data_IF_919846471596
#
_entry.id   IF_919846471596
#
_cell.length_a   1.000
_cell.length_b   1.000
_cell.length_c   1.000
_cell.angle_alpha   90.00
_cell.angle_beta   90.00
_cell.angle_gamma   90.00
#
_symmetry.space_group_name_H-M   'P 1'
#
loop_
_entity.id
_entity.type
_entity.pdbx_description
1 polymer ?
#
# COMPACT_ATOMS: atom_id res chain seq x y z
N UNK A 1 -13.23 32.16 -2.01
CA UNK A 1 -12.70 30.89 -2.49
C UNK A 1 -11.39 30.63 -1.98
N UNK A 2 -10.08 31.30 -2.51
CA UNK A 2 -8.95 31.56 -1.38
C UNK A 2 -9.33 31.60 -0.13
N UNK A 3 -10.79 32.51 0.10
CA UNK A 3 -11.61 32.86 1.00
C UNK A 3 -12.02 31.29 2.24
N UNK A 4 -11.87 29.69 1.25
CA UNK A 4 -12.22 28.29 1.59
C UNK A 4 -10.39 28.02 1.77
N UNK A 5 -9.60 28.64 1.29
CA UNK A 5 -8.28 28.06 1.02
C UNK A 5 -6.85 28.26 1.55
N UNK A 6 -6.60 29.08 2.38
CA UNK A 6 -5.47 28.70 3.81
C UNK A 6 -5.56 28.77 5.26
N UNK A 7 -6.64 28.30 5.90
CA UNK A 7 -7.52 28.46 7.89
C UNK A 7 -7.23 26.80 8.65
N UNK A 8 -6.86 26.18 8.12
CA UNK A 8 -6.61 24.85 8.29
C UNK A 8 -5.22 25.20 8.88
N UNK A 9 -4.48 26.00 8.02
CA UNK A 9 -3.13 26.32 8.03
C UNK A 9 -2.87 27.21 9.13
N UNK A 10 -3.64 27.45 9.88
CA UNK A 10 -3.70 28.32 10.89
C UNK A 10 -4.05 28.11 12.38
N UNK A 11 -4.55 26.99 12.44
CA UNK A 11 -5.29 26.13 13.07
C UNK A 11 -5.06 24.64 13.08
N UNK A 12 -3.62 24.16 12.80
CA UNK A 12 -2.96 22.96 12.72
C UNK A 12 -1.23 23.94 13.45
N UNK A 13 -1.14 22.60 14.46
CA UNK A 13 0.17 23.04 15.27
C UNK A 13 1.34 22.81 14.48
N UNK A 14 1.85 21.53 13.87
CA UNK A 14 2.68 20.48 13.17
C UNK A 14 3.91 21.66 12.15
N UNK A 15 3.60 22.77 11.19
CA UNK A 15 4.40 23.12 11.02
C UNK A 15 5.22 24.26 11.46
N UNK A 16 4.72 24.77 12.83
CA UNK A 16 4.87 26.05 13.13
C UNK A 16 6.30 25.61 13.99
N UNK A 17 6.37 24.22 14.49
CA UNK A 17 7.47 23.75 15.28
C UNK A 17 8.57 23.05 14.01
N UNK A 18 8.24 22.84 12.64
CA UNK A 18 8.96 22.57 11.94
C UNK A 18 10.72 22.94 11.59
N UNK A 19 11.62 22.16 11.39
CA UNK A 19 13.08 22.68 11.30
C UNK A 19 13.55 23.43 10.60
N UNK A 20 12.59 23.61 9.18
CA UNK A 20 12.45 24.85 7.79
C UNK A 20 11.55 25.92 8.43
N UNK A 21 10.67 25.93 9.97
CA UNK A 21 10.45 27.35 10.52
C UNK A 21 11.62 27.65 11.02
N UNK A 22 12.46 27.14 11.82
CA UNK A 22 13.58 27.36 12.65
C UNK A 22 14.61 28.25 11.85
N UNK A 23 14.77 27.53 10.71
CA UNK A 23 15.77 27.83 9.89
C UNK A 23 15.66 29.02 8.91
N UNK A 24 14.14 29.84 9.05
CA UNK A 24 13.68 30.73 8.67
C UNK A 24 13.76 32.23 9.81
N UNK A 25 14.38 31.73 11.16
CA UNK A 25 14.38 32.85 11.59
C UNK A 25 12.62 32.54 12.66
N UNK A 26 12.11 32.05 12.67
CA UNK A 26 10.76 31.75 13.78
C UNK A 26 11.06 31.39 15.11
N UNK A 27 11.27 31.96 15.88
CA UNK A 27 11.32 31.84 17.43
C UNK A 27 10.43 32.19 18.17
N UNK A 28 9.38 31.43 18.95
CA UNK A 28 8.89 31.76 19.81
C UNK A 28 9.06 31.50 21.14
N UNK A 29 9.34 32.61 22.33
CA UNK A 29 9.91 31.59 23.58
C UNK A 29 8.36 31.73 24.08
N UNK A 30 8.20 30.44 24.71
CA UNK A 30 7.10 30.38 25.64
C UNK A 30 7.84 29.12 26.27
N UNK A 31 7.24 29.32 27.80
CA UNK A 31 8.16 28.57 28.79
C UNK A 31 7.74 27.09 28.42
N UNK A 32 8.21 26.44 28.38
CA UNK A 32 7.82 24.61 28.70
C UNK A 32 7.23 24.00 29.84
N UNK A 33 5.87 24.22 29.81
CA UNK A 33 5.22 22.53 30.12
C UNK A 33 5.94 21.47 29.17
N UNK A 34 5.93 20.05 29.72
CA UNK A 34 6.33 19.20 29.09
C UNK A 34 5.73 18.79 28.02
N UNK A 35 5.19 19.36 27.06
CA UNK A 35 4.78 18.82 25.77
C UNK A 35 5.36 17.68 25.06
N UNK A 36 4.14 16.50 24.65
CA UNK A 36 5.14 15.32 24.10
C UNK A 36 6.36 15.58 22.94
N UNK A 37 7.49 14.67 22.72
CA UNK A 37 8.34 14.92 21.53
C UNK A 37 7.80 14.74 20.21
N UNK A 38 7.23 15.73 19.35
CA UNK A 38 7.16 15.85 17.88
C UNK A 38 7.20 15.04 17.26
N UNK A 39 7.24 13.56 16.56
CA UNK A 39 7.45 12.59 16.04
C UNK A 39 7.47 12.91 14.42
N UNK A 40 8.85 12.78 14.52
CA UNK A 40 9.68 13.27 12.83
C UNK A 40 9.15 12.45 11.94
N UNK A 41 9.19 11.18 12.17
CA UNK A 41 9.17 9.60 11.82
C UNK A 41 7.77 9.82 11.06
N UNK A 42 7.96 9.27 9.69
CA UNK A 42 7.47 9.07 8.18
C UNK A 42 6.19 8.36 8.70
N UNK A 43 6.22 7.41 9.84
CA UNK A 43 5.13 6.47 10.29
C UNK A 43 3.96 7.23 10.70
N UNK A 44 2.55 6.56 10.51
CA UNK A 44 1.65 7.06 11.70
C UNK A 44 0.60 6.66 12.10
N UNK A 45 0.27 6.01 12.92
CA UNK A 45 -0.45 5.66 13.65
C UNK A 45 -1.72 5.82 13.43
N UNK A 46 -2.95 5.49 12.50
CA UNK A 46 -3.90 6.16 12.04
C UNK A 46 -5.08 5.72 12.55
N UNK A 47 -5.88 7.17 13.11
CA UNK A 47 -7.00 6.99 13.47
C UNK A 47 -8.23 6.79 12.97
N UNK A 48 -8.56 5.74 12.60
CA UNK A 48 -9.89 5.08 11.44
C UNK A 48 -11.27 4.82 12.24
N UNK A 49 -12.21 5.84 12.01
CA UNK A 49 -13.26 5.68 11.51
C UNK A 49 -14.26 4.12 10.99
N UNK A 50 -15.38 4.47 11.43
CA UNK A 50 -16.74 3.17 11.22
C UNK A 50 -16.50 1.91 11.71
N UNK A 51 -16.93 0.58 10.73
CA UNK A 51 -16.84 -0.39 11.01
C UNK A 51 -15.86 -1.23 10.78
N UNK A 52 -14.68 -1.38 11.84
CA UNK A 52 -13.12 -1.01 11.76
C UNK A 52 -12.79 -2.77 11.89
N UNK A 53 -12.43 -3.82 11.08
CA UNK A 53 -12.75 -5.53 11.49
C UNK A 53 -11.77 -6.09 12.56
N UNK A 54 -12.14 -6.63 12.97
CA UNK A 54 -11.46 -7.32 14.17
C UNK A 54 -10.30 -7.99 14.10
N UNK A 55 -9.20 -8.00 15.11
CA UNK A 55 -7.95 -8.23 15.17
C UNK A 55 -7.88 -9.76 14.00
N UNK A 56 -7.26 -9.46 13.62
CA UNK A 56 -6.97 -10.74 12.69
C UNK A 56 -5.22 -11.34 11.35
N UNK A 57 -4.76 -11.90 11.38
CA UNK A 57 -3.64 -12.75 10.81
C UNK A 57 -3.88 -13.81 9.94
N UNK A 58 -3.09 -13.49 8.74
CA UNK A 58 -3.46 -13.89 7.38
C UNK A 58 -4.86 -14.37 6.51
N UNK A 59 -4.99 -13.07 6.82
CA UNK A 59 -6.13 -12.16 5.86
C UNK A 59 -5.29 -11.91 4.55
N UNK A 60 -6.34 -11.05 3.60
CA UNK A 60 -5.18 -10.75 2.60
C UNK A 60 -5.62 -9.24 2.26
N UNK A 61 -5.21 -8.40 1.17
CA UNK A 61 -5.69 -6.90 1.73
C UNK A 61 -5.22 -6.65 0.02
N UNK A 62 -6.03 -5.38 -0.84
CA UNK A 62 -5.76 -5.09 -2.16
C UNK A 62 -6.16 -3.46 -2.28
N UNK A 63 -5.62 -2.64 -3.33
CA UNK A 63 -6.15 -1.87 -3.31
C UNK A 63 -6.65 -1.45 -4.58
N UNK A 64 -7.78 -1.44 -4.63
CA UNK A 64 -8.81 -0.91 -6.71
C UNK A 64 -9.52 -0.11 -6.06
N UNK A 65 -9.36 1.31 -7.33
CA UNK A 65 -10.13 2.64 -7.40
C UNK A 65 -10.10 3.22 -5.96
N UNK A 66 -8.80 3.35 -5.39
CA UNK A 66 -8.38 4.30 -4.05
C UNK A 66 -8.88 3.56 -2.40
N UNK A 67 -9.99 2.24 -2.53
CA UNK A 67 -10.18 1.65 -1.63
C UNK A 67 -9.48 0.83 -1.57
N UNK A 68 -8.64 0.14 -0.56
CA UNK A 68 -8.34 -0.80 0.28
C UNK A 68 -9.19 -1.60 0.66
N UNK A 69 -9.15 -3.17 -0.41
CA UNK A 69 -10.27 -4.27 0.22
C UNK A 69 -9.45 -5.33 1.12
N UNK A 70 -10.35 -5.82 2.06
CA UNK A 70 -9.54 -6.47 3.26
C UNK A 70 -10.51 -7.87 3.19
N UNK A 71 -10.19 -9.00 3.12
CA UNK A 71 -11.24 -10.28 3.32
C UNK A 71 -10.50 -11.49 3.96
N UNK A 72 -11.26 -12.01 5.35
CA UNK A 72 -10.86 -13.45 6.13
C UNK A 72 -10.26 -12.95 6.49
N UNK A 73 -8.92 -13.91 6.79
CA UNK A 73 -8.06 -14.06 8.34
C UNK A 73 -8.34 -14.97 9.02
N UNK A 74 -7.16 -15.21 10.59
CA UNK A 74 -7.89 -15.84 11.22
C UNK A 74 -7.58 -15.33 12.66
N UNK A 75 -8.22 -15.60 13.73
CA UNK A 75 -7.95 -15.14 15.25
C UNK A 75 -8.77 -16.52 15.91
N UNK A 76 -8.30 -17.09 17.14
CA UNK A 76 -8.74 -17.50 18.11
C UNK A 76 -9.25 -18.69 18.32
N UNK A 77 -8.74 -19.69 16.72
CA UNK A 77 -9.72 -20.78 16.41
C UNK A 77 -10.92 -20.53 15.14
N UNK A 78 -11.29 -18.87 15.15
CA UNK A 78 -12.24 -18.59 13.76
C UNK A 78 -11.12 -17.88 12.56
N UNK A 79 -11.58 -18.12 11.53
CA UNK A 79 -11.30 -18.07 10.18
C UNK A 79 -12.43 -17.23 9.80
N UNK A 80 -12.34 -16.05 9.52
CA UNK A 80 -13.55 -14.91 9.17
C UNK A 80 -13.60 -15.13 7.65
N UNK A 81 -14.71 -14.80 7.49
CA UNK A 81 -15.59 -14.91 5.62
C UNK A 81 -16.03 -13.23 5.52
N UNK A 82 -16.06 -12.28 6.51
CA UNK A 82 -16.38 -10.89 5.96
C UNK A 82 -15.45 -10.22 5.62
N UNK A 83 -16.02 -8.98 4.53
CA UNK A 83 -15.39 -8.82 3.20
C UNK A 83 -15.10 -7.08 4.03
N UNK A 84 -14.31 -5.88 3.82
CA UNK A 84 -14.31 -4.67 3.82
C UNK A 84 -13.87 -3.62 3.28
N UNK A 85 -14.00 -2.72 2.75
CA UNK A 85 -13.60 -1.38 1.88
C UNK A 85 -13.14 -0.61 3.29
N UNK A 86 -11.82 -0.17 3.05
CA UNK A 86 -11.30 0.95 3.89
C UNK A 86 -11.51 2.20 3.09
N UNK A 87 -11.58 3.21 2.93
CA UNK A 87 -11.13 4.73 1.90
C UNK A 87 -10.00 5.09 2.48
N UNK A 88 -8.82 4.84 1.85
CA UNK A 88 -7.44 5.30 1.97
C UNK A 88 -8.07 6.89 2.09
N UNK A 89 -8.58 7.82 1.52
CA UNK A 89 -8.30 9.37 1.80
C UNK A 89 -9.43 9.28 2.90
N UNK A 90 -10.35 8.95 3.83
CA UNK A 90 -11.18 9.64 4.78
C UNK A 90 -10.82 8.64 5.59
N UNK A 91 -9.63 7.53 5.69
CA UNK A 91 -9.48 6.35 7.12
C UNK A 91 -10.75 5.94 7.57
N UNK A 92 -11.58 5.76 6.43
CA UNK A 92 -13.01 5.37 7.30
C UNK A 92 -13.04 3.60 6.58
N UNK A 93 -13.59 2.83 7.12
CA UNK A 93 -14.28 1.34 6.96
C UNK A 93 -15.49 1.10 7.16
N UNK A 94 -15.80 0.28 6.11
CA UNK A 94 -17.13 0.10 5.63
C UNK A 94 -16.97 -1.48 5.20
N UNK A 95 -18.00 -2.29 6.27
CA UNK A 95 -18.70 -3.73 5.90
C UNK A 95 -19.11 -3.83 4.63
N UNK A 96 -19.21 -4.31 4.03
CA UNK A 96 -19.55 -5.09 2.70
C UNK A 96 -20.76 -6.07 3.21
N UNK A 97 -21.90 -5.62 3.21
CA UNK A 97 -22.88 -6.95 2.99
C UNK A 97 -23.67 -7.62 1.76
N UNK A 98 -22.64 -8.64 1.54
CA UNK A 98 -23.48 -9.27 0.31
C UNK A 98 -24.38 -10.00 -0.13
N UNK A 99 -24.67 -9.91 -0.19
CA UNK A 99 -27.01 -10.26 0.31
C UNK A 99 -27.19 -11.02 -1.05
N UNK A 100 -25.84 -10.48 -2.19
CA UNK A 100 -26.23 -11.50 -3.56
C UNK A 100 -25.26 -12.43 -3.61
N UNK A 101 -25.60 -13.75 -4.54
CA UNK A 101 -24.28 -14.21 -4.83
C UNK A 101 -24.51 -15.38 -3.61
N UNK A 102 -23.04 -16.19 -3.53
CA UNK A 102 -22.49 -16.84 -1.98
C UNK A 102 -21.99 -16.45 -1.12
N UNK A 103 -22.23 -16.95 -0.26
CA UNK A 103 -21.31 -16.61 1.13
C UNK A 103 -20.01 -17.58 0.93
N UNK A 104 -19.22 -16.80 0.63
CA UNK A 104 -17.26 -17.68 1.36
C UNK A 104 -17.24 -18.69 2.56
N UNK A 105 -17.08 -19.51 2.59
CA UNK A 105 -16.34 -20.32 3.66
C UNK A 105 -15.17 -19.56 4.49
N UNK A 106 -15.49 -19.38 5.98
CA UNK A 106 -14.34 -18.74 6.58
C UNK A 106 -12.68 -19.04 6.27
N UNK A 107 -12.06 -18.29 5.95
CA UNK A 107 -10.41 -19.22 5.56
C UNK A 107 -9.55 -17.88 5.87
N UNK A 108 -8.28 -18.33 6.01
CA UNK A 108 -6.82 -17.87 5.95
C UNK A 108 -5.60 -18.45 4.94
N UNK A 109 -4.88 -17.29 4.60
CA UNK A 109 -4.12 -17.48 4.06
C UNK A 109 -4.11 -18.30 2.49
N UNK A 110 -5.33 -17.58 2.17
CA UNK A 110 -5.47 -17.71 0.86
C UNK A 110 -4.69 -16.45 -0.55
N UNK A 111 -4.69 -17.24 -1.59
CA UNK A 111 -4.11 -15.99 -2.44
C UNK A 111 -5.40 -15.62 -3.18
N UNK A 112 -4.94 -14.19 -3.65
CA UNK A 112 -5.88 -13.27 -4.38
C UNK A 112 -5.30 -12.13 -4.76
N UNK A 113 -5.87 -11.79 -5.87
CA UNK A 113 -5.76 -10.54 -6.67
C UNK A 113 -6.93 -9.43 -7.35
N UNK A 114 -6.82 -8.63 -8.44
CA UNK A 114 -7.70 -8.04 -8.88
C UNK A 114 -7.78 -8.40 -10.21
N UNK A 115 -8.47 -8.53 -10.92
CA UNK A 115 -8.46 -8.72 -12.21
C UNK A 115 -8.08 -7.74 -13.07
N UNK A 116 -7.59 -7.84 -14.49
CA UNK A 116 -6.94 -7.76 -15.21
C UNK A 116 -7.74 -5.75 -15.57
N UNK A 117 -8.81 -5.51 -15.63
CA UNK A 117 -9.94 -5.20 -15.62
C UNK A 117 -10.38 -4.13 -14.79
N UNK A 118 -9.72 -4.75 -13.23
CA UNK A 118 -9.71 -4.36 -12.29
C UNK A 118 -11.77 -3.99 -11.67
N UNK A 119 -12.57 -4.69 -12.60
CA UNK A 119 -13.54 -4.87 -12.16
C UNK A 119 -14.03 -5.96 -10.85
N UNK A 120 -13.15 -6.75 -10.54
CA UNK A 120 -13.38 -7.97 -10.00
C UNK A 120 -12.14 -8.20 -8.96
N UNK A 121 -12.41 -9.16 -7.77
CA UNK A 121 -11.07 -9.59 -6.79
C UNK A 121 -11.55 -11.12 -7.16
N UNK A 122 -9.92 -11.57 -7.81
CA UNK A 122 -10.05 -13.44 -7.73
C UNK A 122 -9.73 -13.65 -6.44
N UNK A 123 -10.10 -14.45 -5.54
CA UNK A 123 -9.61 -15.59 -4.49
C UNK A 123 -8.91 -17.01 -4.69
N UNK A 124 -8.54 -17.50 -4.47
CA UNK A 124 -8.06 -18.97 -4.59
C UNK A 124 -7.49 -19.65 -2.87
N UNK A 125 -7.96 -20.01 -2.33
CA UNK A 125 -6.77 -21.53 -2.05
C UNK A 125 -7.08 -21.00 -0.62
N UNK A 126 -6.69 -21.36 0.37
CA UNK A 126 -7.08 -20.92 1.90
C UNK A 126 -7.47 -22.16 2.76
N UNK A 127 -7.25 -21.68 4.08
CA UNK A 127 -7.56 -22.72 5.07
C UNK A 127 -8.79 -22.46 5.79
N UNK A 128 -9.61 -23.43 6.47
CA UNK A 128 -10.35 -23.19 7.80
C UNK A 128 -9.18 -23.14 8.48
N UNK A 129 -10.02 -23.52 10.20
CA UNK A 129 -9.00 -23.55 11.10
C UNK A 129 -8.31 -24.17 11.85
N UNK A 130 -9.08 -25.54 10.92
CA UNK A 130 -8.35 -26.96 10.78
C UNK A 130 -7.23 -26.89 9.76
N UNK A 131 -6.12 -26.26 10.09
CA UNK A 131 -4.89 -26.42 9.13
C UNK A 131 -4.08 -27.31 8.70
N UNK A 132 -4.80 -27.79 7.15
CA UNK A 132 -4.34 -28.76 6.23
C UNK A 132 -5.58 -29.32 5.59
N UNK A 133 -6.34 -29.63 7.07
CA UNK A 133 -7.69 -30.57 6.86
C UNK A 133 -8.65 -29.73 6.02
N UNK A 134 -9.15 -28.30 6.30
CA UNK A 134 -9.85 -27.61 5.74
C UNK A 134 -9.23 -26.82 4.57
N UNK A 135 -8.27 -27.40 4.05
CA UNK A 135 -7.82 -26.53 2.79
C UNK A 135 -8.96 -26.32 1.37
N UNK A 136 -9.23 -24.97 0.90
CA UNK A 136 -10.00 -25.32 -0.38
C UNK A 136 -9.55 -24.86 -1.66
N UNK A 137 -10.10 -25.10 -2.89
CA UNK A 137 -9.80 -25.39 -3.72
C UNK A 137 -10.63 -24.92 -4.79
N UNK A 138 -11.32 -24.08 -4.86
CA UNK A 138 -12.22 -23.44 -5.53
C UNK A 138 -11.68 -21.91 -5.93
N UNK A 139 -11.84 -21.62 -7.39
CA UNK A 139 -11.81 -20.03 -7.67
C UNK A 139 -12.65 -19.57 -7.50
N UNK A 140 -13.18 -18.38 -6.54
CA UNK A 140 -14.24 -17.40 -6.66
C UNK A 140 -13.51 -16.01 -6.91
N UNK A 141 -14.62 -15.08 -7.23
CA UNK A 141 -14.77 -14.03 -7.58
C UNK A 141 -15.73 -12.36 -7.04
N UNK A 142 -14.95 -12.06 -6.38
CA UNK A 142 -16.12 -10.82 -6.17
C UNK A 142 -16.18 -9.54 -6.85
N UNK A 143 -17.32 -9.50 -7.72
CA UNK A 143 -17.60 -8.32 -7.97
C UNK A 143 -17.76 -6.83 -7.32
N UNK A 144 -16.92 -6.21 -7.71
CA UNK A 144 -16.42 -4.53 -6.73
C UNK A 144 -17.96 -3.78 -6.98
N UNK A 145 -18.79 -3.55 -8.30
CA UNK A 145 -19.47 -3.08 -8.27
C UNK A 145 -21.10 -3.35 -7.52
N UNK A 146 -21.20 -4.93 -8.03
CA UNK A 146 -22.22 -5.54 -7.92
C UNK A 146 -22.46 -6.11 -5.85
N UNK A 147 -21.37 -5.75 -5.65
CA UNK A 147 -20.69 -6.52 -4.36
C UNK A 147 -21.34 -7.83 -3.68
N UNK A 148 -21.27 -8.84 -4.60
CA UNK A 148 -21.66 -10.16 -4.62
C UNK A 148 -20.41 -10.98 -5.07
N UNK A 149 -20.27 -12.22 -4.33
CA UNK A 149 -19.71 -13.40 -4.16
C UNK A 149 -19.98 -14.61 -5.62
N UNK A 150 -19.20 -15.13 -6.33
CA UNK A 150 -19.46 -15.83 -7.41
C UNK A 150 -18.35 -16.91 -7.43
N UNK A 151 -18.94 -18.50 -7.54
CA UNK A 151 -17.96 -18.98 -8.01
C UNK A 151 -17.84 -18.89 -9.41
N UNK A 152 -15.86 -19.11 -9.81
CA UNK A 152 -15.69 -19.15 -11.14
C UNK A 152 -16.33 -20.44 -11.66
N UNK A 153 -17.04 -20.97 -12.53
CA UNK A 153 -17.36 -22.01 -12.96
C UNK A 153 -16.27 -22.12 -14.37
N UNK A 154 -15.14 -22.74 -13.78
CA UNK A 154 -13.64 -22.57 -14.66
C UNK A 154 -13.59 -24.65 -15.23
N UNK A 155 -12.88 -24.48 -16.10
CA UNK A 155 -12.14 -25.92 -16.73
C UNK A 155 -11.03 -26.08 -16.96
N UNK A 156 -10.27 -27.05 -17.48
CA UNK A 156 -9.06 -27.82 -17.56
C UNK A 156 -8.30 -27.91 -16.42
N UNK A 157 -7.22 -27.86 -16.13
CA UNK A 157 -6.45 -28.40 -15.00
C UNK A 157 -6.09 -27.36 -13.90
N UNK A 158 -7.60 -27.95 -12.83
CA UNK A 158 -7.70 -27.05 -11.51
C UNK A 158 -6.77 -27.15 -10.44
N UNK A 159 -6.09 -25.84 -9.87
CA UNK A 159 -5.01 -26.51 -9.00
C UNK A 159 -6.03 -27.01 -7.63
N UNK A 160 -4.72 -27.49 -7.02
CA UNK A 160 -4.94 -28.19 -6.07
C UNK A 160 -5.31 -27.74 -4.85
N UNK A 161 -6.35 -27.89 -3.75
CA UNK A 161 -6.61 -27.28 -2.61
C UNK A 161 -5.29 -27.49 -1.38
N UNK A 162 -5.17 -25.33 -0.97
CA UNK A 162 -4.19 -25.77 -0.38
C UNK A 162 -4.32 -24.07 -0.07
N UNK A 163 -2.80 -23.39 0.90
CA UNK A 163 -2.91 -22.30 1.35
C UNK A 163 -1.47 -22.02 0.93
N UNK A 164 -1.41 -20.67 1.10
CA UNK A 164 -0.03 -19.80 1.24
C UNK A 164 0.29 -19.89 0.01
N UNK A 165 -0.17 -20.13 -1.26
CA UNK A 165 0.23 -19.62 -2.97
C UNK A 165 0.30 -18.32 -2.65
N UNK A 166 0.78 -17.83 -3.99
CA UNK A 166 0.48 -16.60 -4.16
C UNK A 166 -0.50 -16.20 -5.54
N UNK A 167 -0.79 -15.57 -5.73
CA UNK A 167 -1.69 -15.44 -7.09
C UNK A 167 -1.52 -13.42 -7.50
N UNK A 168 -1.64 -13.30 -8.81
CA UNK A 168 -1.03 -12.05 -9.53
C UNK A 168 -2.16 -12.04 -10.33
N UNK A 169 -2.05 -10.79 -11.09
CA UNK A 169 -2.62 -11.14 -13.23
C UNK A 169 -1.94 -10.47 -14.09
N UNK A 170 -1.79 -10.42 -15.10
CA UNK A 170 -0.62 -9.93 -15.90
C UNK A 170 -1.45 -10.47 -17.24
N UNK A 171 -1.67 -9.70 -18.19
CA UNK A 171 -2.53 -9.83 -19.33
C UNK A 171 -3.73 -10.39 -19.72
N UNK A 172 -4.49 -10.39 -18.98
CA UNK A 172 -5.73 -11.15 -18.87
C UNK A 172 -5.26 -12.81 -18.42
N UNK A 173 -4.70 -12.95 -17.83
CA UNK A 173 -4.08 -14.14 -17.07
C UNK A 173 -4.47 -13.88 -15.68
N UNK A 174 -4.41 -15.42 -14.89
CA UNK A 174 -3.91 -15.02 -13.09
C UNK A 174 -3.00 -15.88 -13.03
N UNK A 175 -1.65 -16.15 -12.89
CA UNK A 175 -0.61 -16.79 -12.34
C UNK A 175 -0.64 -17.11 -11.03
N UNK A 176 -0.87 -18.42 -10.57
CA UNK A 176 -0.78 -19.02 -9.02
C UNK A 176 -0.06 -19.56 -9.00
N UNK A 177 1.01 -19.73 -7.68
CA UNK A 177 2.50 -20.05 -7.54
C UNK A 177 2.57 -20.71 -6.31
N UNK A 178 2.94 -21.86 -6.00
CA UNK A 178 3.61 -22.50 -4.52
C UNK A 178 2.29 -23.00 -3.97
N UNK A 179 2.62 -22.78 -2.47
CA UNK A 179 2.26 -23.07 -1.35
C UNK A 179 2.25 -24.27 -1.05
N UNK A 180 1.11 -24.49 -0.42
CA UNK A 180 1.08 -25.74 1.05
C UNK A 180 -0.34 -26.43 0.37
N UNK A 181 -0.04 -27.81 0.69
CA UNK A 181 -1.43 -28.72 1.71
C UNK A 181 -1.48 -28.94 2.91
N UNK A 182 -0.24 -28.15 3.87
CA UNK A 182 -0.19 -28.79 4.95
C UNK A 182 0.39 -29.47 5.23
N UNK A 183 0.87 -30.88 4.75
CA UNK A 183 1.57 -31.98 4.27
C UNK A 183 3.04 -31.55 2.93
N UNK A 184 2.21 -31.14 1.91
CA UNK A 184 3.37 -31.05 1.02
C UNK A 184 3.68 -29.93 0.25
N UNK A 185 4.68 -28.77 0.19
CA UNK A 185 5.08 -27.56 -0.65
C UNK A 185 5.64 -28.00 -1.52
N UNK A 186 4.90 -26.98 -2.43
CA UNK A 186 5.10 -27.42 -3.66
C UNK A 186 5.79 -25.88 -4.60
N UNK A 187 6.24 -25.85 -6.10
CA UNK A 187 6.25 -24.59 -6.79
C UNK A 187 5.83 -24.72 -8.13
N UNK A 188 4.72 -25.56 -7.82
CA UNK A 188 3.80 -25.85 -9.07
C UNK A 188 3.05 -24.34 -9.85
N UNK A 189 3.24 -24.08 -11.33
CA UNK A 189 2.65 -23.02 -11.53
C UNK A 189 1.65 -23.40 -11.93
N UNK A 190 0.31 -22.55 -12.02
CA UNK A 190 -1.33 -22.47 -12.35
C UNK A 190 -1.10 -21.59 -13.09
N UNK A 191 -2.11 -21.28 -14.10
CA UNK A 191 -2.13 -19.91 -14.97
C UNK A 191 -3.74 -20.43 -15.59
N UNK A 192 -4.58 -19.49 -14.93
CA UNK A 192 -5.78 -18.73 -15.66
C UNK A 192 -5.84 -18.33 -16.65
N UNK A 193 -6.53 -18.56 -17.30
CA UNK A 193 -7.16 -17.50 -18.74
C UNK A 193 -8.56 -16.36 -18.40
N UNK A 194 -8.69 -15.71 -18.02
CA UNK A 194 -9.69 -14.66 -17.59
C UNK A 194 -10.94 -14.77 -18.65
N UNK A 195 -10.56 -14.43 -19.92
CA UNK A 195 -11.20 -14.68 -21.08
C UNK A 195 -12.20 -16.11 -21.35
N UNK A 196 -11.29 -17.32 -21.27
CA UNK A 196 -11.56 -18.39 -21.90
C UNK A 196 -12.02 -19.57 -20.60
N UNK A 197 -11.63 -19.12 -19.32
CA UNK A 197 -11.76 -19.45 -18.00
C UNK A 197 -11.41 -21.14 -17.76
N UNK A 198 -10.41 -21.26 -18.51
CA UNK A 198 -9.41 -22.00 -18.67
C UNK A 198 -8.08 -22.13 -17.47
N UNK A 199 -8.24 -22.65 -16.58
CA UNK A 199 -7.01 -23.30 -15.78
C UNK A 199 -5.97 -24.33 -16.47
N UNK A 200 -4.66 -24.02 -16.17
CA UNK A 200 -3.49 -24.76 -17.07
C UNK A 200 -2.29 -24.92 -16.28
N UNK A 201 -1.92 -26.30 -15.31
CA UNK A 201 -0.80 -26.48 -15.21
C UNK A 201 0.19 -26.62 -16.32
N UNK A 202 1.02 -25.56 -16.13
CA UNK A 202 1.69 -24.92 -17.05
C UNK A 202 3.50 -25.15 -16.69
N UNK A 203 4.13 -26.06 -17.59
CA UNK A 203 5.23 -26.27 -17.42
C UNK A 203 6.46 -25.27 -17.61
N UNK A 204 7.38 -24.71 -16.77
CA UNK A 204 8.63 -23.59 -16.79
C UNK A 204 9.86 -23.79 -17.14
N UNK A 205 10.76 -23.35 -18.09
CA UNK A 205 11.89 -23.49 -17.98
C UNK A 205 12.74 -22.78 -16.79
N UNK A 206 13.84 -23.04 -17.01
CA UNK A 206 15.06 -22.06 -16.51
C UNK A 206 15.07 -22.45 -15.08
N UNK A 207 15.65 -21.01 -13.76
CA UNK A 207 16.01 -21.98 -12.34
C UNK A 207 14.78 -21.54 -11.69
N UNK A 208 13.84 -22.51 -11.56
CA UNK A 208 12.44 -22.48 -10.83
C UNK A 208 12.67 -22.04 -9.36
N UNK A 209 12.26 -21.63 -8.86
CA UNK A 209 11.70 -21.40 -7.44
C UNK A 209 11.85 -22.59 -6.49
N UNK A 210 12.66 -23.19 -5.48
CA UNK A 210 12.49 -24.29 -4.60
C UNK A 210 10.77 -23.82 -3.88
N UNK A 211 9.94 -25.20 -3.80
CA UNK A 211 8.84 -25.65 -3.42
C UNK A 211 8.94 -24.43 -1.94
N UNK A 212 7.62 -23.53 -1.74
CA UNK A 212 7.75 -22.31 -0.80
C UNK A 212 6.36 -21.99 -0.61
N UNK A 213 5.84 -21.85 0.69
CA UNK A 213 4.30 -21.11 1.16
C UNK A 213 5.15 -19.59 1.45
N UNK A 214 4.14 -19.02 1.44
CA UNK A 214 4.27 -17.48 2.58
C UNK A 214 5.54 -16.22 1.67
N UNK A 215 5.65 -16.59 0.20
CA UNK A 215 6.85 -15.88 -0.62
C UNK A 215 5.49 -14.66 -0.99
N UNK A 216 6.11 -13.84 -1.30
CA UNK A 216 5.48 -12.42 -1.89
C UNK A 216 5.21 -12.55 -3.70
N UNK A 217 4.67 -12.25 -4.31
CA UNK A 217 4.48 -11.73 -5.52
C UNK A 217 4.13 -10.32 -6.25
N UNK A 218 5.00 -10.04 -7.13
CA UNK A 218 4.77 -8.60 -7.64
C UNK A 218 4.55 -8.65 -9.50
N UNK A 219 3.74 -8.15 -10.26
CA UNK A 219 3.28 -8.16 -11.11
C UNK A 219 4.25 -6.88 -11.50
N UNK A 220 5.30 -7.21 -12.87
CA UNK A 220 5.89 -5.96 -13.48
C UNK A 220 6.25 -5.96 -14.78
N UNK A 221 5.60 -5.30 -15.86
CA UNK A 221 5.17 -5.90 -16.83
C UNK A 221 4.52 -6.96 -17.33
N UNK A 222 5.77 -8.06 -18.10
CA UNK A 222 5.43 -9.25 -18.45
C UNK A 222 5.84 -9.92 -18.09
N UNK A 223 6.37 -9.66 -16.08
CA UNK A 223 7.63 -10.90 -15.39
C UNK A 223 6.33 -11.00 -14.07
N UNK A 224 6.19 -12.18 -13.95
CA UNK A 224 5.91 -12.54 -12.24
C UNK A 224 7.25 -12.47 -11.49
N UNK A 225 7.67 -11.45 -10.50
CA UNK A 225 8.79 -11.55 -9.94
C UNK A 225 8.41 -12.37 -8.53
N UNK A 226 8.71 -13.38 -7.76
CA UNK A 226 8.93 -14.19 -6.90
C UNK A 226 9.82 -13.69 -5.38
N UNK A 227 9.30 -13.24 -4.39
CA UNK A 227 10.29 -12.98 -2.86
C UNK A 227 10.12 -13.73 -2.04
N UNK A 228 10.95 -13.88 -1.44
CA UNK A 228 11.12 -15.14 -0.14
C UNK A 228 10.60 -16.46 -0.07
N UNK A 229 9.73 -16.46 0.97
CA UNK A 229 9.00 -17.80 1.53
C UNK A 229 9.99 -18.69 1.52
N UNK A 230 9.46 -20.20 1.77
CA UNK A 230 10.14 -21.51 2.25
C UNK A 230 8.79 -21.84 2.35
N UNK A 231 9.79 -23.64 3.69
CA UNK A 231 8.53 -24.49 4.05
C UNK A 231 8.13 -23.44 5.39
N UNK A 232 7.60 -24.63 6.30
CA UNK A 232 7.36 -24.53 7.91
C UNK A 232 8.51 -23.20 8.14
N UNK A 233 9.74 -22.82 7.91
CA UNK A 233 10.84 -22.01 8.48
C UNK A 233 11.17 -22.05 6.90
N UNK A 234 11.89 -20.54 6.74
CA UNK A 234 12.21 -19.44 6.00
C UNK A 234 13.75 -20.82 6.00
N UNK A 235 14.23 -20.61 3.99
CA UNK A 235 15.86 -21.09 3.59
C UNK A 235 16.34 -20.02 4.74
N UNK A 236 17.69 -20.51 5.36
CA UNK A 236 19.14 -19.81 5.66
C UNK A 236 19.50 -18.93 4.65
N UNK A 237 19.67 -17.69 5.51
CA UNK A 237 20.81 -16.68 4.88
C UNK A 237 20.04 -15.48 4.34
N UNK A 238 20.51 -14.90 3.44
CA UNK A 238 20.12 -13.79 2.37
C UNK A 238 18.37 -13.92 1.62
N UNK A 239 17.26 -13.13 1.73
CA UNK A 239 16.51 -13.43 1.13
C UNK A 239 16.55 -13.58 -0.42
N UNK A 240 15.95 -14.64 -0.91
CA UNK A 240 16.05 -15.44 -2.47
C UNK A 240 14.89 -14.24 -3.49
N UNK A 241 15.31 -14.02 -4.37
CA UNK A 241 14.06 -13.58 -5.61
C UNK A 241 13.89 -14.05 -7.21
N UNK A 242 13.62 -14.33 -7.32
CA UNK A 242 13.23 -14.46 -8.79
C UNK A 242 12.41 -14.02 -9.58
N UNK A 243 12.29 -14.15 -10.77
CA UNK A 243 11.41 -13.54 -11.34
C UNK A 243 10.70 -15.09 -12.60
N UNK A 244 9.36 -14.59 -13.13
CA UNK A 244 9.14 -15.68 -13.95
C UNK A 244 9.20 -14.70 -15.36
N UNK A 245 9.50 -14.78 -16.79
CA UNK A 245 9.19 -14.64 -18.05
C UNK A 245 8.14 -14.86 -18.27
N UNK A 246 6.89 -14.23 -18.53
CA UNK A 246 5.47 -14.47 -18.58
C UNK A 246 5.44 -15.17 -20.34
N UNK A 247 6.09 -14.77 -21.10
CA UNK A 247 5.94 -14.94 -22.27
C UNK A 247 6.65 -16.05 -22.64
N UNK A 248 7.95 -16.71 -22.09
CA UNK A 248 8.48 -17.75 -22.58
C UNK A 248 8.55 -18.98 -21.25
N UNK A 249 7.90 -18.38 -20.20
CA UNK A 249 7.48 -19.47 -19.29
C UNK A 249 8.70 -20.11 -18.58
N UNK A 250 10.18 -19.01 -18.25
CA UNK A 250 11.12 -19.21 -18.02
C UNK A 250 11.79 -18.55 -16.81
N UNK A 251 12.10 -19.02 -15.71
CA UNK A 251 12.77 -18.47 -14.61
C UNK A 251 13.98 -17.78 -14.35
N UNK A 252 14.31 -17.03 -13.64
CA UNK A 252 15.58 -16.37 -14.14
C UNK A 252 16.05 -15.93 -12.01
N UNK A 253 16.75 -16.21 -11.89
CA UNK A 253 17.44 -15.65 -10.23
C UNK A 253 17.75 -13.98 -10.54
N UNK A 254 17.09 -13.05 -9.51
CA UNK A 254 17.39 -11.82 -9.30
C UNK A 254 19.46 -12.21 -8.51
N UNK A 255 19.97 -11.07 -9.30
CA UNK A 255 21.22 -10.98 -8.60
C UNK A 255 21.13 -9.87 -7.66
N UNK A 256 20.98 -10.49 -6.28
CA UNK A 256 20.44 -9.44 -5.13
C UNK A 256 22.04 -8.80 -4.56
N UNK A 257 22.31 -7.64 -4.27
CA UNK A 257 22.95 -6.63 -3.91
C UNK A 257 22.52 -5.68 -2.98
N UNK A 258 23.92 -5.54 -2.23
CA UNK A 258 23.59 -3.89 -1.34
C UNK A 258 22.92 -4.74 -0.10
N UNK A 259 22.25 -4.35 0.66
CA UNK A 259 21.23 -4.22 2.09
C UNK A 259 20.05 -5.77 2.04
N UNK A 260 21.06 -6.63 1.53
CA UNK A 260 20.18 -8.03 1.05
C UNK A 260 19.31 -8.37 2.63
N UNK A 261 18.11 -7.87 2.85
CA UNK A 261 17.70 -8.59 4.30
C UNK A 261 17.33 -10.39 4.14
N UNK A 262 17.80 -10.58 6.11
CA UNK A 262 17.35 -11.75 5.95
C UNK A 262 16.19 -12.56 5.29
N UNK A 263 16.29 -13.57 4.71
CA UNK A 263 15.48 -14.74 4.59
C UNK A 263 14.33 -15.04 5.50
N UNK A 264 13.13 -14.89 4.85
CA UNK A 264 11.42 -14.55 5.86
C UNK A 264 10.11 -15.02 5.40
N UNK A 265 9.50 -15.66 5.64
CA UNK A 265 7.99 -15.84 5.41
C UNK A 265 7.43 -14.83 5.92
N UNK A 266 6.27 -14.93 5.33
CA UNK A 266 5.20 -14.17 5.91
C UNK A 266 4.66 -12.47 6.20
N UNK A 267 6.29 -12.22 5.07
CA UNK A 267 6.86 -10.47 4.80
C UNK A 267 5.84 -10.39 4.33
N UNK A 268 5.18 -8.84 3.48
CA UNK A 268 4.80 -8.28 2.72
C UNK A 268 5.69 -7.79 1.84
N UNK A 269 5.24 -7.20 0.54
CA UNK A 269 5.77 -6.78 -0.83
C UNK A 269 4.87 -5.73 -1.60
N UNK A 270 5.00 -4.79 -1.64
CA UNK A 270 4.37 -3.86 -2.17
C UNK A 270 5.36 -2.99 -3.70
N UNK A 271 4.65 -2.56 -4.64
CA UNK A 271 4.77 -1.78 -5.64
C UNK A 271 4.77 -0.30 -5.41
N UNK A 272 5.79 0.00 -5.89
CA UNK A 272 5.36 1.66 -5.89
C UNK A 272 5.11 2.43 -7.08
N UNK A 273 3.82 3.28 -6.34
CA UNK A 273 3.30 3.99 -7.75
C UNK A 273 3.87 4.84 -8.46
N UNK A 274 4.96 5.54 -7.74
CA UNK A 274 6.04 6.62 -8.54
C UNK A 274 6.86 5.84 -9.13
N UNK A 275 7.28 4.77 -9.05
CA UNK A 275 8.27 3.78 -9.61
C UNK A 275 8.37 2.11 -9.92
N UNK A 276 7.50 2.09 -11.12
CA UNK A 276 6.82 0.32 -10.94
C UNK A 276 8.17 -0.54 -10.83
N UNK A 277 9.45 -0.35 -10.62
CA UNK A 277 10.49 -1.19 -10.72
C UNK A 277 10.84 -1.14 -9.16
N UNK A 278 10.68 -0.44 -7.98
CA UNK A 278 10.82 -0.75 -7.03
C UNK A 278 9.87 -1.62 -6.32
N UNK A 279 10.12 -2.59 -5.23
CA UNK A 279 9.70 -3.51 -4.24
C UNK A 279 9.88 -3.35 -2.83
N UNK A 280 8.95 -2.37 -1.97
CA UNK A 280 8.88 -2.31 -0.88
C UNK A 280 8.50 -3.54 -0.02
N UNK A 281 9.48 -4.05 0.61
CA UNK A 281 9.15 -5.11 2.17
C UNK A 281 8.74 -4.54 3.35
N UNK A 282 7.90 -5.16 4.09
CA UNK A 282 7.79 -4.96 5.47
C UNK A 282 7.78 -6.31 6.02
N UNK A 283 8.17 -6.21 6.94
CA UNK A 283 8.27 -7.42 8.81
C UNK A 283 8.62 -8.93 7.79
N UNK A 284 7.28 -9.80 9.03
CA UNK A 284 7.43 -10.73 8.20
C UNK A 284 8.81 -11.77 9.34
N UNK A 285 8.65 -13.31 9.27
CA UNK A 285 9.66 -13.72 10.53
C UNK A 285 10.41 -14.60 9.91
N UNK A 286 11.95 -14.83 10.11
CA UNK A 286 13.11 -14.85 9.92
C UNK A 286 13.66 -16.49 9.96
N UNK A 287 14.58 -16.43 9.57
CA UNK A 287 14.98 -17.91 9.89
C UNK A 287 15.57 -18.45 11.21
N UNK A 288 15.78 -17.38 12.53
CA UNK A 288 15.19 -17.46 13.81
C UNK A 288 13.95 -17.62 14.29
N UNK A 289 12.92 -17.35 13.83
CA UNK A 289 11.85 -16.98 14.22
C UNK A 289 11.44 -15.71 14.72
N UNK A 290 12.44 -14.74 14.39
CA UNK A 290 12.55 -13.84 14.75
C UNK A 290 11.33 -12.92 14.23
N UNK A 291 10.65 -12.11 14.40
CA UNK A 291 9.55 -10.84 13.70
C UNK A 291 10.29 -9.88 13.33
N UNK A 292 9.97 -9.26 12.07
CA UNK A 292 10.63 -7.99 11.83
C UNK A 292 9.70 -6.75 11.51
N UNK A 293 10.13 -5.63 11.65
CA UNK A 293 9.29 -4.39 11.22
C UNK A 293 10.08 -3.31 10.27
N UNK A 294 11.05 -3.79 10.38
CA UNK A 294 11.76 -3.24 9.13
C UNK A 294 11.10 -2.79 7.99
N UNK A 295 12.12 -1.83 7.50
CA UNK A 295 11.33 -1.32 5.33
C UNK A 295 13.00 -1.76 4.76
N UNK A 296 12.55 -2.21 3.81
CA UNK A 296 13.58 -2.10 2.28
C UNK A 296 12.77 -2.27 1.27
N UNK A 297 13.65 -1.86 0.13
CA UNK A 297 13.17 -2.07 -0.95
C UNK A 297 14.24 -3.02 -1.92
N UNK A 298 13.86 -3.09 -2.78
CA UNK A 298 14.45 -3.87 -3.84
C UNK A 298 13.95 -3.24 -5.29
N UNK A 299 15.18 -2.63 -6.00
CA UNK A 299 15.24 -2.43 -7.31
C UNK A 299 15.24 -3.10 -8.72
N UNK A 300 14.27 -3.62 -8.78
CA UNK A 300 14.32 -5.22 -9.55
C UNK A 300 15.03 -5.08 -10.80
N UNK A 301 15.48 -3.76 -11.57
CA UNK A 301 16.32 -3.06 -12.73
C UNK A 301 17.78 -3.35 -12.27
N UNK A 302 18.31 -3.19 -11.38
CA UNK A 302 19.72 -3.55 -10.54
C UNK A 302 19.73 -4.48 -9.84
N UNK A 303 18.67 -5.56 -9.46
CA UNK A 303 19.52 -6.49 -8.11
C UNK A 303 19.87 -5.21 -6.86
N UNK A 304 19.52 -4.15 -6.66
CA UNK A 304 19.98 -3.53 -5.08
C UNK A 304 18.90 -3.30 -4.25
N UNK A 305 19.55 -3.96 -3.25
CA UNK A 305 18.39 -4.00 -2.06
C UNK A 305 18.86 -2.91 -1.00
N UNK A 306 18.23 -2.30 -0.46
CA UNK A 306 18.27 -0.79 0.75
C UNK A 306 17.57 -1.26 1.61
N UNK A 307 17.90 -1.34 2.89
CA UNK A 307 17.49 -1.15 4.32
C UNK A 307 17.08 -0.10 4.76
N UNK A 308 16.32 0.43 5.53
CA UNK A 308 15.72 1.50 6.17
C UNK A 308 15.49 1.58 7.59
N UNK A 309 16.51 2.13 8.16
CA UNK A 309 16.81 1.70 9.65
C UNK A 309 15.76 3.25 10.21
N UNK A 310 14.72 2.99 11.12
CA UNK A 310 13.86 4.11 11.52
C UNK A 310 14.09 3.80 13.10
N UNK A 311 15.02 5.08 13.76
CA UNK A 311 15.27 5.35 15.16
C UNK A 311 14.11 5.69 15.85
N UNK A 312 13.12 6.25 15.40
CA UNK A 312 12.28 7.07 15.85
C UNK A 312 11.11 6.28 16.81
N UNK A 313 10.72 5.38 16.65
CA UNK A 313 9.95 4.38 17.13
C UNK A 313 8.62 4.40 17.15
N UNK A 314 8.04 5.17 16.11
CA UNK A 314 6.67 5.24 15.40
C UNK A 314 6.18 4.32 14.85
N UNK A 315 6.90 3.36 14.26
CA UNK A 315 6.63 2.13 13.54
C UNK A 315 5.69 1.29 13.83
N UNK A 316 4.91 0.13 13.06
CA UNK A 316 4.57 -0.52 13.47
C UNK A 316 5.21 -1.82 14.63
N UNK A 317 5.18 -2.34 16.10
CA UNK A 317 5.64 -3.73 16.32
C UNK A 317 6.08 -4.51 15.17
N UNK A 318 6.70 -5.50 15.63
CA UNK A 318 7.36 -6.80 14.72
C UNK A 318 6.29 -8.12 14.35
N UNK A 319 5.78 -7.59 13.27
CA UNK A 319 4.93 -8.37 13.24
C UNK A 319 4.99 -9.41 12.03
N UNK A 320 4.19 -10.38 11.58
CA UNK A 320 3.76 -11.15 10.73
C UNK A 320 2.61 -11.51 10.49
N UNK A 321 2.62 -11.81 9.03
CA UNK A 321 1.02 -12.16 8.33
C UNK A 321 -0.14 -11.36 8.60
N UNK A 322 0.45 -9.84 8.47
CA UNK A 322 -0.07 -8.74 8.38
C UNK A 322 -0.41 -8.67 6.82
N UNK A 323 -0.83 -7.18 6.42
CA UNK A 323 -0.98 -7.08 4.95
C UNK A 323 -0.41 -5.23 4.91
N UNK A 324 0.49 -5.04 3.76
CA UNK A 324 0.96 -4.23 3.53
C UNK A 324 0.79 -3.97 1.87
N UNK A 325 0.55 -2.54 1.41
CA UNK A 325 0.06 -2.19 0.23
C UNK A 325 0.58 -0.47 0.10
N UNK A 326 1.03 -0.13 -0.70
CA UNK A 326 1.18 1.13 -1.32
C UNK A 326 -0.08 1.52 -1.98
N UNK A 327 -0.06 2.36 -2.11
CA UNK A 327 -1.26 3.54 -2.95
C UNK A 327 -0.74 4.86 -3.18
N UNK A 328 -0.29 5.55 -4.27
CA UNK A 328 0.41 6.76 -4.20
C UNK A 328 2.09 6.79 -3.66
N UNK A 329 2.30 7.49 -3.20
CA UNK A 329 3.55 7.26 -2.31
C UNK A 329 3.32 7.06 -1.04
N UNK A 330 1.99 6.15 -0.67
CA UNK A 330 1.47 6.12 0.67
C UNK A 330 1.86 4.70 0.76
N UNK A 331 2.45 4.06 2.36
CA UNK A 331 2.33 2.99 2.44
C UNK A 331 0.91 2.33 3.98
N UNK A 332 0.25 1.79 3.63
CA UNK A 332 -0.46 1.31 4.44
C UNK A 332 -0.46 -0.15 5.30
N UNK A 333 -0.45 -0.50 6.33
CA UNK A 333 0.13 -1.88 7.31
C UNK A 333 -1.48 -1.87 8.00
N UNK A 334 -2.05 -3.15 8.00
CA UNK A 334 -3.12 -3.81 8.89
C UNK A 334 -3.05 -4.62 9.35
N UNK A 335 -3.19 -5.07 10.17
CA UNK A 335 -3.33 -6.28 11.31
C UNK A 335 -2.04 -7.32 11.41
N UNK A 336 -2.29 -8.40 11.35
CA UNK A 336 -0.70 -9.26 11.71
C UNK A 336 -0.89 -9.98 13.05
N UNK A 337 -0.06 -10.37 13.68
CA UNK A 337 0.63 -10.92 14.77
C UNK A 337 1.99 -10.53 14.72
N UNK A 338 1.97 -9.84 16.21
CA UNK A 338 3.22 -9.50 17.04
C UNK A 338 4.20 -11.06 17.91
N UNK A 339 3.57 -12.24 17.73
CA UNK A 339 3.58 -13.28 18.24
C UNK A 339 2.95 -13.59 20.11
N UNK A 340 2.52 -12.40 20.40
CA UNK A 340 1.20 -12.34 22.15
C UNK A 340 0.25 -12.53 21.51
N UNK A 341 -0.18 -11.21 20.56
CA UNK A 341 -1.79 -11.01 19.85
C UNK A 341 -1.54 -10.74 18.28
N UNK A 342 -2.84 -10.56 17.65
CA UNK A 342 -3.21 -10.13 16.81
C UNK A 342 -3.97 -8.90 17.04
N UNK A 343 -3.55 -8.14 15.78
CA UNK A 343 -3.96 -6.47 15.44
C UNK A 343 -5.05 -6.21 14.42
N UNK A 344 -5.18 -5.04 14.97
CA UNK A 344 -6.45 -4.21 13.81
C UNK A 344 -6.21 -3.07 13.92
N UNK A 345 -5.02 -2.63 14.34
CA UNK A 345 -4.87 -0.87 14.16
C UNK A 345 -4.24 -1.05 12.21
N UNK A 346 -3.95 0.26 11.81
CA UNK A 346 -3.85 0.29 10.43
C UNK A 346 -2.66 1.60 11.10
N UNK A 347 -1.45 1.72 10.20
CA UNK A 347 -0.22 2.37 9.93
C UNK A 347 -0.04 2.75 8.88
N UNK A 348 0.57 4.09 8.39
CA UNK A 348 0.43 4.82 7.33
C UNK A 348 2.44 5.52 7.45
N UNK A 349 3.27 4.76 6.39
CA UNK A 349 4.31 5.40 6.56
C UNK A 349 4.11 6.41 4.96
N UNK A 350 5.18 7.03 4.73
CA UNK A 350 5.30 7.94 3.89
C UNK A 350 6.30 7.86 3.11
N UNK A 351 6.03 7.39 1.74
CA UNK A 351 7.35 6.47 1.03
C UNK A 351 8.56 7.75 0.75
N UNK A 352 7.99 8.66 0.32
CA UNK A 352 8.22 10.14 -0.08
C UNK A 352 7.96 11.18 0.86
N UNK A 353 9.01 12.14 0.99
CA UNK A 353 9.25 13.19 1.81
C UNK A 353 9.52 13.82 0.33
N UNK A 354 7.43 14.06 -0.15
CA UNK A 354 7.35 15.31 -1.14
C UNK A 354 6.88 16.46 -0.53
N UNK A 355 7.15 17.43 -0.14
CA UNK A 355 7.39 18.30 -1.28
C UNK A 355 7.62 18.90 -1.86
N UNK A 356 7.74 19.91 -2.99
CA UNK A 356 6.35 20.63 -3.29
C UNK A 356 6.15 20.75 -4.40
N UNK A 357 5.79 19.27 -5.25
CA UNK A 357 5.82 19.94 -6.93
C UNK A 357 4.74 20.28 -7.44
N UNK A 358 3.70 20.08 -8.02
CA UNK A 358 2.45 20.69 -8.23
C UNK A 358 2.46 21.78 -7.16
N UNK A 359 2.31 21.46 -5.99
CA UNK A 359 2.47 22.50 -4.87
C UNK A 359 3.18 23.53 -4.87
N UNK A 360 4.90 23.52 -5.39
CA UNK A 360 5.32 25.02 -5.74
C UNK A 360 4.56 25.86 -7.00
N UNK A 361 4.11 25.29 -8.03
CA UNK A 361 3.48 25.52 -8.84
C UNK A 361 1.96 26.77 -8.57
N UNK A 362 1.31 26.11 -7.68
CA UNK A 362 0.44 26.44 -6.45
C UNK A 362 0.89 27.83 -5.44
N UNK A 363 1.74 27.75 -4.92
CA UNK A 363 2.68 28.59 -4.05
C UNK A 363 2.80 29.53 -4.88
N UNK A 364 3.77 29.52 -5.59
CA UNK A 364 4.23 30.71 -7.08
C UNK A 364 2.93 31.24 -7.63
N UNK A 365 1.71 30.81 -8.14
CA UNK A 365 0.60 31.56 -8.66
C UNK A 365 -0.46 32.32 -7.71
N UNK A 366 -0.21 31.76 -6.17
CA UNK A 366 -0.66 32.10 -5.34
C UNK A 366 -0.03 33.45 -4.72
N UNK A 367 1.60 33.22 -4.82
CA UNK A 367 1.99 34.00 -4.27
C UNK A 367 2.46 35.33 -5.05
N UNK A 368 2.66 35.13 -6.79
CA UNK A 368 2.44 36.24 -7.51
C UNK A 368 0.83 37.19 -7.68
N UNK A 369 0.12 36.71 -7.04
CA UNK A 369 -1.63 37.40 -6.83
C UNK A 369 -1.92 37.97 -5.73
N UNK A 370 -0.74 37.57 -4.46
CA UNK A 370 -1.46 37.92 -2.86
C UNK A 370 -2.22 39.23 -2.77
N UNK A 371 -1.82 40.55 -3.78
CA UNK A 371 -2.15 41.82 -3.69
C UNK A 371 -3.70 41.78 -4.69
N UNK A 372 -4.10 40.92 -5.09
CA UNK A 372 -5.74 40.89 -5.29
C UNK A 372 -6.51 39.86 -4.76
N UNK A 373 -6.40 39.63 -3.73
CA UNK A 373 -6.99 38.22 -2.82
C UNK A 373 -6.95 38.80 -1.53
N UNK A 374 -8.29 38.83 -1.17
CA UNK A 374 -8.96 39.19 0.17
C UNK A 374 -7.51 38.79 0.96
N UNK A 375 -8.08 39.28 2.45
CA UNK A 375 -7.23 38.68 3.67
C UNK A 375 -7.73 37.67 4.83
N UNK A 376 -9.03 37.13 4.70
CA UNK A 376 -10.27 36.61 4.71
C UNK A 376 -9.84 35.58 3.67
N UNK A 377 -9.40 35.83 2.27
CA UNK A 377 -9.14 35.16 1.19
C UNK A 377 -7.89 35.14 0.99
N UNK A 378 -7.14 35.01 2.26
CA UNK A 378 -5.44 34.63 2.29
C UNK A 378 -6.33 33.27 3.34
N UNK A 379 -7.11 33.67 4.58
CA UNK A 379 -6.48 32.50 5.72
C UNK A 379 -7.49 31.30 5.92
N UNK A 380 -7.77 30.28 4.66
CA UNK A 380 -8.91 29.54 4.78
C UNK A 380 -8.45 27.92 4.11
N UNK A 381 -7.98 27.10 4.01
CA UNK A 381 -7.52 25.39 3.70
C UNK A 381 -6.03 24.83 4.23
N UNK A 382 -5.99 23.36 4.33
CA UNK A 382 -4.78 22.43 5.33
C UNK A 382 -3.18 22.81 5.70
N UNK A 383 -2.36 22.01 6.14
CA UNK A 383 -0.89 23.06 6.77
C UNK A 383 0.18 23.22 6.00
N UNK A 384 0.33 22.48 4.82
CA UNK A 384 1.62 22.77 4.52
C UNK A 384 1.46 23.66 3.12
N UNK A 385 0.73 24.51 2.45
CA UNK A 385 0.67 25.51 1.30
C UNK A 385 0.17 26.83 1.45
N UNK A 386 -0.12 27.78 3.00
CA UNK A 386 0.10 29.27 3.01
C UNK A 386 1.45 29.25 2.82
N UNK A 387 2.65 28.74 3.80
CA UNK A 387 3.93 28.96 4.29
C UNK A 387 4.65 29.07 3.19
N UNK A 388 4.24 28.24 2.01
CA UNK A 388 5.10 28.34 0.88
C UNK A 388 4.78 29.22 -0.10
N UNK A 389 3.47 29.43 -0.32
CA UNK A 389 2.70 31.01 -0.52
C UNK A 389 3.83 32.38 -0.49
N UNK A 390 3.83 31.97 0.99
CA UNK A 390 4.49 33.32 1.71
C UNK A 390 5.78 33.31 1.57
N UNK A 391 6.81 32.37 1.45
CA UNK A 391 7.96 31.84 1.72
C UNK A 391 8.51 31.30 0.71
N UNK A 392 8.19 31.14 -1.00
CA UNK A 392 8.75 30.94 -1.72
C UNK A 392 9.17 32.18 -2.98
N UNK A 393 10.49 32.17 -2.91
CA UNK A 393 11.39 33.01 -3.67
C UNK A 393 10.42 33.51 -4.92
N UNK A 394 10.12 35.17 -4.74
CA UNK A 394 9.51 36.20 -5.14
C UNK A 394 9.95 36.23 -7.13
N UNK A 395 11.21 35.87 -6.76
CA UNK A 395 12.42 36.41 -8.15
C UNK A 395 11.65 35.68 -8.89
N UNK A 396 11.61 33.81 -8.80
CA UNK A 396 11.12 33.22 -9.72
C UNK A 396 9.93 33.40 -10.31
N UNK A 397 9.51 33.46 -11.14
CA UNK A 397 8.43 33.71 -11.82
C UNK A 397 8.12 32.45 -12.57
N UNK A 398 6.65 31.61 -12.82
CA UNK A 398 6.02 30.73 -13.20
C UNK A 398 5.78 31.50 -14.70
N UNK A 399 6.05 31.16 -15.79
CA UNK A 399 5.54 31.62 -16.82
C UNK A 399 4.31 32.15 -17.51
N UNK A 400 3.33 32.80 -17.03
CA UNK A 400 2.17 33.01 -17.15
C UNK A 400 1.47 34.10 -18.94
N UNK A 401 0.73 33.33 -19.33
CA UNK A 401 0.43 33.80 -20.42
C UNK A 401 -1.01 35.08 -20.34
N UNK A 402 -0.53 36.07 -20.81
CA UNK A 402 -1.31 37.12 -20.39
C UNK A 402 -2.95 37.20 -21.09
N UNK A 403 -3.06 36.78 -22.32
CA UNK A 403 -3.94 36.11 -23.07
C UNK A 403 -5.42 35.24 -22.28
N UNK A 404 -4.91 34.77 -21.32
CA UNK A 404 -5.85 33.43 -20.70
C UNK A 404 -6.47 34.63 -19.44
N UNK A 405 -6.17 35.85 -18.77
CA UNK A 405 -7.38 36.04 -17.87
C UNK A 405 -6.85 37.91 -17.88
N UNK A 406 -8.32 38.37 -18.69
CA UNK A 406 -8.31 39.93 -18.79
C UNK A 406 -9.25 40.16 -18.07
N UNK A 407 -9.12 40.58 -16.67
CA UNK A 407 -10.02 41.66 -15.99
C UNK A 407 -10.51 42.97 -16.54
N UNK A 408 -11.53 43.22 -16.38
CA UNK A 408 -11.91 44.45 -16.72
C UNK A 408 -11.53 45.61 -15.93
N UNK A 409 -10.78 47.10 -16.20
CA UNK A 409 -10.73 48.00 -15.13
C UNK A 409 -11.39 48.96 -15.03
N UNK A 410 -11.65 49.03 -13.80
CA UNK A 410 -12.52 50.30 -12.62
C UNK A 410 -11.81 51.45 -13.00
N UNK A 411 -11.65 52.89 -13.48
CA UNK A 411 -11.53 54.18 -13.06
C UNK A 411 -11.48 54.63 -11.77
N UNK A 412 -10.26 55.06 -11.63
CA UNK A 412 -9.70 56.00 -10.86
C UNK A 412 -9.82 57.50 -10.61
N UNK A 413 -10.18 57.88 -9.65
CA UNK A 413 -9.92 59.62 -9.32
C UNK A 413 -10.74 60.23 -8.21
N UNK A 414 -10.15 60.81 -7.13
CA UNK A 414 -9.45 62.00 -6.94
C UNK A 414 -9.89 63.33 -7.22
N UNK A 415 -9.85 64.00 -6.56
CA UNK A 415 -9.85 64.48 -5.06
C UNK A 415 -9.25 65.94 -4.74
N UNK A 416 -9.46 66.31 -3.48
CA UNK A 416 -8.97 67.26 -2.52
C UNK A 416 -9.61 68.78 -3.45
N UNK A 417 -8.41 70.05 -2.44
CA UNK A 417 -8.24 70.12 -1.66
C UNK A 417 -9.24 71.37 -0.57
N UNK A 418 -9.29 71.88 0.76
CA UNK A 418 -8.68 72.35 1.80
C UNK A 418 -9.38 73.79 1.49
N UNK A 419 -10.20 74.69 1.78
CA UNK A 419 -10.02 75.73 2.51
C UNK A 419 -10.84 75.48 4.09
#
# INVERSE_FOLDING_TARGET
>A
MFDDLLKLFRNSPRWANSPLARRLGFSAELTYEEEEQEDLSNWTKLTTSGNRPPVRSGHSALVVNDVMYVFGGYNEGNCHNDIYAFDLIRHHWTRIETSNGISPDGRASHAWCASTDKTKIYLFGGSGPHWGQTNMGKLLQFNILEKNWTIVEAEGSQPPPGYGQSLCAINNKLYLFGGTSGHVYVNDLYVFDEQTKIWKKEETNGRRPSPRYKHQVAAIDNRMYVIGGGLYDPPKGPIDSYYLDVETLTWYDVECTGDVPKSRIAHTISQMSSSPNRLVMFGGRDDSGTRRNELSELNVTTGEWRIYEDEEGCQPDARDFHTALIHEDLMFIFGGSNGVERNNDVYRYTMVHQPPSLLILAMQSLRQNLDLIPQECIDSLPFELRIGVENINPHVRSPYNTTWYALAQQKSSAGAPVM
#
